data_IF_847371221004
#
_entry.id   IF_847371221004
#
_cell.length_a   1.000
_cell.length_b   1.000
_cell.length_c   1.000
_cell.angle_alpha   90.00
_cell.angle_beta   90.00
_cell.angle_gamma   90.00
#
_symmetry.space_group_name_H-M   'P 1'
#
loop_
_entity.id
_entity.type
_entity.pdbx_description
1 polymer ?
#
# COMPACT_ATOMS: atom_id res chain seq x y z
N UNK A 1 32.33 8.06 21.25
CA UNK A 1 31.19 8.00 21.33
C UNK A 1 30.19 8.21 20.51
N UNK A 2 29.77 7.61 19.34
CA UNK A 2 29.17 7.96 18.01
C UNK A 2 28.56 6.93 17.06
N UNK A 3 28.96 5.70 17.25
CA UNK A 3 28.36 4.51 15.89
C UNK A 3 27.17 4.00 16.70
N UNK A 4 26.63 4.32 17.72
CA UNK A 4 25.16 3.61 18.32
C UNK A 4 24.17 4.88 17.97
N UNK A 5 24.11 5.82 17.13
CA UNK A 5 23.10 6.80 17.12
C UNK A 5 22.52 6.86 16.00
N UNK A 6 23.39 6.39 14.34
CA UNK A 6 22.85 5.82 13.16
C UNK A 6 21.82 5.08 12.91
N UNK A 7 21.76 3.74 14.09
CA UNK A 7 21.00 3.09 13.72
C UNK A 7 19.34 3.43 14.37
N UNK A 8 19.44 4.06 15.51
CA UNK A 8 18.28 4.82 15.62
C UNK A 8 17.47 5.55 14.65
N UNK A 9 18.26 6.50 14.07
CA UNK A 9 17.53 7.15 12.64
C UNK A 9 17.29 6.12 11.83
N UNK A 10 18.19 4.82 11.37
CA UNK A 10 17.09 3.99 10.16
C UNK A 10 15.94 3.89 10.73
N UNK A 11 16.18 3.06 12.00
CA UNK A 11 14.82 2.37 12.38
C UNK A 11 13.39 3.29 12.32
N UNK A 12 13.96 4.63 12.87
CA UNK A 12 12.88 5.63 13.25
C UNK A 12 12.41 5.82 11.95
N UNK A 13 13.51 6.23 10.71
CA UNK A 13 12.81 6.29 9.56
C UNK A 13 11.94 5.55 8.72
N UNK A 14 12.67 4.15 8.89
CA UNK A 14 11.81 2.94 8.83
C UNK A 14 10.00 2.64 9.07
N UNK A 15 10.37 2.90 10.74
CA UNK A 15 8.46 2.92 11.22
C UNK A 15 8.19 4.32 10.97
N UNK A 16 8.46 5.66 10.76
CA UNK A 16 7.64 6.59 10.04
C UNK A 16 7.36 5.84 8.88
N UNK A 17 8.33 5.49 7.54
CA UNK A 17 7.85 5.14 6.59
C UNK A 17 6.62 4.07 6.79
N UNK A 18 6.59 2.86 7.70
CA UNK A 18 5.43 2.19 8.06
C UNK A 18 4.45 3.22 8.29
N UNK A 19 4.39 3.82 9.11
CA UNK A 19 3.07 4.39 9.43
C UNK A 19 2.37 5.65 8.69
N UNK A 20 3.08 5.86 7.70
CA UNK A 20 2.93 6.83 6.66
C UNK A 20 2.15 5.85 5.40
N UNK A 21 2.86 5.01 5.36
CA UNK A 21 2.38 3.89 4.13
C UNK A 21 0.43 3.59 4.80
N UNK A 22 0.50 3.10 6.11
CA UNK A 22 -1.29 2.81 6.64
C UNK A 22 -1.78 3.92 6.85
N UNK A 23 -1.21 5.17 7.21
CA UNK A 23 -2.61 6.49 6.77
C UNK A 23 -2.71 6.43 5.39
N UNK A 24 -1.74 6.55 4.87
CA UNK A 24 -1.92 6.81 2.77
C UNK A 24 -2.99 5.62 2.75
N UNK A 25 -2.74 4.74 2.93
CA UNK A 25 -3.54 3.32 2.76
C UNK A 25 -5.00 3.24 2.96
N UNK A 26 -5.23 3.79 4.20
CA UNK A 26 -6.39 3.94 5.03
C UNK A 26 -7.37 5.14 4.38
N UNK A 27 -6.57 6.24 3.92
CA UNK A 27 -7.03 7.30 3.14
C UNK A 27 -7.75 7.29 2.16
N UNK A 28 -6.63 6.57 0.92
CA UNK A 28 -6.93 6.16 -0.15
C UNK A 28 -7.95 5.29 -0.29
N UNK A 29 -8.23 3.94 0.79
CA UNK A 29 -9.45 3.39 0.85
C UNK A 29 -10.67 3.96 1.39
N UNK A 30 -10.54 4.62 2.11
CA UNK A 30 -11.73 5.56 2.73
C UNK A 30 -12.73 6.51 1.46
N UNK A 31 -11.37 7.24 0.88
CA UNK A 31 -11.72 8.13 0.13
C UNK A 31 -12.57 7.27 -1.16
N UNK A 32 -12.17 6.40 -1.71
CA UNK A 32 -13.14 5.04 -2.54
C UNK A 32 -13.86 4.18 -2.29
N UNK A 33 -14.41 4.48 -1.11
CA UNK A 33 -15.56 4.03 -0.32
C UNK A 33 -16.69 4.88 -0.78
N UNK A 34 -16.06 6.04 -0.20
CA UNK A 34 -16.73 7.35 0.22
C UNK A 34 -17.57 7.28 -1.62
N UNK A 35 -16.76 7.82 -2.58
CA UNK A 35 -17.04 8.09 -3.88
C UNK A 35 -18.01 7.00 -4.58
N UNK A 36 -17.42 5.85 -3.79
CA UNK A 36 -18.23 4.06 -4.87
C UNK A 36 -19.87 4.21 -4.05
N UNK A 37 -19.92 4.85 -2.68
CA UNK A 37 -21.14 4.98 -1.92
C UNK A 37 -21.98 6.38 -2.56
N UNK A 38 -21.07 7.89 -2.50
CA UNK A 38 -22.08 8.54 -3.33
C UNK A 38 -22.29 7.97 -4.66
N UNK A 39 -21.83 7.38 -5.64
CA UNK A 39 -22.34 7.20 -6.81
C UNK A 39 -23.45 5.99 -7.25
N UNK A 40 -23.80 5.22 -5.72
CA UNK A 40 -24.67 4.23 -5.33
C UNK A 40 -25.85 4.69 -5.12
N UNK A 41 -25.93 6.11 -4.13
CA UNK A 41 -26.51 6.96 -3.70
C UNK A 41 -27.50 8.13 -4.78
N UNK A 42 -26.50 8.47 -5.75
CA UNK A 42 -27.24 9.02 -7.00
C UNK A 42 -27.50 8.91 -8.42
N UNK A 43 -27.22 7.21 -8.14
CA UNK A 43 -27.86 6.43 -9.80
C UNK A 43 -29.01 5.84 -9.37
N UNK A 44 -29.25 5.80 -10.48
CA UNK A 44 -30.97 5.75 -11.05
C UNK A 44 -31.40 3.72 -10.87
N UNK A 45 -29.96 2.84 -10.51
CA UNK A 45 -29.87 1.68 -10.47
C UNK A 45 -29.21 1.05 -9.35
N UNK A 46 -29.78 0.00 -9.08
CA UNK A 46 -29.65 -0.90 -7.70
C UNK A 46 -28.55 -1.59 -8.08
N UNK A 47 -26.87 -0.87 -8.67
CA UNK A 47 -25.70 -1.10 -8.49
C UNK A 47 -25.46 -2.03 -7.20
N UNK A 48 -25.54 -3.23 -7.01
CA UNK A 48 -24.96 -3.97 -5.69
C UNK A 48 -23.87 -3.34 -5.28
N UNK A 49 -23.74 -2.56 -4.66
CA UNK A 49 -22.24 -2.07 -3.54
C UNK A 49 -21.32 -3.32 -3.23
N UNK A 50 -20.38 -3.24 -4.16
CA UNK A 50 -19.16 -4.21 -3.63
C UNK A 50 -18.05 -3.49 -2.89
N UNK A 51 -18.74 -3.44 -1.12
CA UNK A 51 -17.78 -2.63 -0.51
C UNK A 51 -16.16 -3.43 -0.39
N UNK A 52 -16.27 -4.88 -0.78
CA UNK A 52 -15.02 -5.72 -0.28
C UNK A 52 -14.10 -5.93 -1.94
N UNK A 53 -14.06 -4.63 -2.37
CA UNK A 53 -13.13 -4.42 -3.15
C UNK A 53 -11.72 -4.78 -3.48
N UNK A 54 -10.73 -5.00 -4.62
CA UNK A 54 -9.55 -5.24 -4.44
C UNK A 54 -8.92 -4.56 -3.19
N UNK A 55 -9.22 -3.48 -2.71
CA UNK A 55 -8.18 -2.88 -1.87
C UNK A 55 -8.54 -2.90 -0.54
N UNK A 56 -9.51 -3.74 -0.07
CA UNK A 56 -10.05 -3.83 1.17
C UNK A 56 -9.29 -6.00 1.51
N UNK A 57 -8.93 -6.14 0.17
CA UNK A 57 -8.43 -7.34 0.15
C UNK A 57 -7.34 -7.79 -0.23
N UNK A 58 -6.56 -7.52 -1.56
CA UNK A 58 -5.32 -7.67 -2.21
C UNK A 58 -4.33 -6.41 -1.84
N UNK A 59 -5.22 -4.87 -1.69
CA UNK A 59 -4.36 -3.98 -1.13
C UNK A 59 -3.94 -3.73 0.35
N UNK A 60 -5.01 -4.66 1.45
CA UNK A 60 -4.43 -5.03 2.95
C UNK A 60 -3.42 -5.95 2.83
N UNK A 61 -3.42 -6.85 1.79
CA UNK A 61 -2.86 -8.31 2.45
C UNK A 61 -1.30 -7.43 1.67
N UNK A 62 -1.00 -6.69 0.66
CA UNK A 62 0.09 -6.40 0.52
C UNK A 62 1.06 -4.66 1.14
N UNK A 63 -0.02 -4.31 1.88
CA UNK A 63 0.56 -3.31 2.89
C UNK A 63 1.25 -4.18 3.64
N UNK A 64 0.38 -4.96 4.64
CA UNK A 64 0.76 -6.29 5.35
C UNK A 64 2.39 -7.00 5.13
N UNK A 65 2.15 -6.92 3.46
CA UNK A 65 3.75 -8.07 3.16
C UNK A 65 4.79 -6.90 3.60
N UNK A 66 4.28 -5.44 2.86
CA UNK A 66 5.61 -4.21 3.52
C UNK A 66 5.54 -3.96 4.75
N UNK A 67 4.76 -4.01 5.53
CA UNK A 67 4.78 -3.43 6.93
C UNK A 67 5.43 -5.11 7.61
N UNK A 68 5.64 -5.95 7.56
CA UNK A 68 6.47 -7.21 7.92
C UNK A 68 7.69 -7.32 7.40
N UNK A 69 7.93 -6.94 5.95
CA UNK A 69 9.67 -6.62 5.40
C UNK A 69 10.05 -5.72 6.31
N UNK A 70 9.19 -4.35 6.83
CA UNK A 70 9.79 -3.43 7.72
C UNK A 70 10.05 -3.45 8.86
N UNK A 71 9.14 -4.42 9.13
CA UNK A 71 9.47 -4.76 11.12
C UNK A 71 10.46 -5.83 10.96
N UNK A 72 10.76 -6.53 10.10
CA UNK A 72 11.91 -7.31 10.08
C UNK A 72 13.27 -6.82 9.65
N UNK A 73 13.25 -6.15 9.25
CA UNK A 73 14.69 -4.99 8.65
C UNK A 73 14.65 -4.25 9.73
N UNK A 74 13.87 -3.82 10.82
CA UNK A 74 14.33 -2.91 11.90
C UNK A 74 14.95 -3.73 13.01
N UNK A 75 14.62 -5.36 12.56
CA UNK A 75 15.12 -6.44 13.50
C UNK A 75 16.56 -6.58 13.83
N UNK A 76 16.62 -6.75 12.25
CA UNK A 76 17.84 -7.23 11.55
C UNK A 76 19.00 -6.21 11.77
N UNK A 77 18.84 -4.91 11.62
CA UNK A 77 19.09 -3.49 11.87
C UNK A 77 19.94 -3.57 13.35
N UNK A 78 19.24 -3.99 14.29
CA UNK A 78 19.16 -3.80 15.79
C UNK A 78 20.46 -4.96 16.50
N UNK A 79 20.68 -6.18 15.02
CA UNK A 79 21.27 -6.89 15.29
C UNK A 79 22.40 -7.16 14.80
N UNK A 80 22.62 -5.90 14.02
CA UNK A 80 23.98 -6.26 12.88
C UNK A 80 25.00 -5.33 12.78
N UNK A 81 25.79 -5.71 12.39
CA UNK A 81 26.79 -4.30 12.52
C UNK A 81 27.01 -2.92 11.31
N UNK A 82 27.57 -2.02 11.89
CA UNK A 82 26.63 -0.64 11.15
C UNK A 82 26.80 -0.64 9.52
N UNK A 83 27.74 -1.33 9.49
CA UNK A 83 27.56 -1.59 7.62
C UNK A 83 26.60 -2.52 7.10
N UNK A 84 26.38 -3.89 7.62
CA UNK A 84 25.45 -4.76 7.72
C UNK A 84 24.10 -3.54 7.88
N UNK A 85 23.94 -2.90 8.72
CA UNK A 85 22.74 -2.12 8.93
C UNK A 85 21.91 -0.99 8.00
N UNK A 86 23.48 -0.40 7.33
CA UNK A 86 23.08 0.21 6.68
C UNK A 86 22.97 -0.54 5.43
N UNK A 87 23.58 -1.49 4.56
CA UNK A 87 22.69 -2.01 3.66
C UNK A 87 21.57 -2.64 3.60
N UNK A 88 21.02 -3.26 5.20
CA UNK A 88 19.53 -3.63 5.19
C UNK A 88 18.78 -2.33 5.18
N UNK A 89 18.82 -0.96 5.89
CA UNK A 89 18.24 0.07 5.30
C UNK A 89 17.92 0.35 4.01
N UNK A 90 19.18 0.48 3.25
CA UNK A 90 19.29 0.73 2.01
C UNK A 90 18.09 -0.44 0.49
N UNK A 91 18.68 -1.81 1.43
CA UNK A 91 18.22 -2.37 0.44
C UNK A 91 16.34 -2.51 0.63
N UNK A 92 16.06 -2.06 1.78
CA UNK A 92 14.53 -1.96 2.56
C UNK A 92 13.57 -0.81 1.78
N UNK A 93 14.43 0.34 1.75
CA UNK A 93 14.06 1.24 0.69
C UNK A 93 13.88 0.87 -0.31
N UNK A 94 14.54 0.28 -0.71
CA UNK A 94 14.33 0.01 -2.26
C UNK A 94 12.77 -0.94 -2.82
N UNK A 95 13.03 -1.86 -2.00
CA UNK A 95 12.12 -2.84 -1.58
C UNK A 95 10.65 -2.37 -1.70
N UNK A 96 10.85 -1.26 -0.87
CA UNK A 96 9.24 -0.66 -0.39
C UNK A 96 8.88 0.30 -1.87
N UNK A 97 10.22 1.15 -2.16
CA UNK A 97 10.28 1.79 -3.75
C UNK A 97 8.90 1.35 -4.63
N UNK A 98 9.82 -0.23 -4.70
CA UNK A 98 9.56 -1.03 -6.02
C UNK A 98 7.85 -1.70 -5.40
N UNK A 99 7.64 -2.11 -4.44
CA UNK A 99 6.28 -2.87 -4.22
C UNK A 99 5.17 -1.26 -4.55
N UNK A 100 5.67 -0.04 -4.03
CA UNK A 100 4.53 1.49 -4.00
C UNK A 100 4.64 1.76 -5.74
N UNK A 101 5.84 1.15 -6.37
CA UNK A 101 5.65 1.71 -7.80
C UNK A 101 4.36 0.40 -8.09
N UNK A 102 4.74 -0.68 -8.19
CA UNK A 102 3.57 -2.25 -8.56
C UNK A 102 2.10 -1.83 -7.99
N UNK A 103 2.49 -1.61 -6.92
CA UNK A 103 0.81 -0.85 -6.08
C UNK A 103 0.43 -0.15 -7.15
N UNK A 104 0.50 1.49 -7.39
CA UNK A 104 0.01 2.13 -8.25
C UNK A 104 -0.40 1.61 -10.00
N UNK A 105 0.77 0.56 -10.29
CA UNK A 105 0.42 0.19 -11.51
C UNK A 105 -0.58 -0.93 -11.79
N UNK A 106 -0.97 -1.51 -10.38
CA UNK A 106 -1.76 -2.25 -10.28
C UNK A 106 -3.76 -1.96 -10.34
N UNK A 107 -3.74 -1.26 -9.25
CA UNK A 107 -4.57 0.25 -8.64
C UNK A 107 -4.93 0.77 -10.15
N UNK A 108 -4.21 0.68 -10.97
CA UNK A 108 -4.43 1.83 -12.47
C UNK A 108 -4.90 0.70 -13.40
N UNK A 109 -4.58 -0.53 -13.45
CA UNK A 109 -4.83 -1.47 -14.04
C UNK A 109 -6.70 -2.07 -13.67
N UNK A 110 -6.37 -2.56 -12.13
CA UNK A 110 -7.86 -3.06 -11.98
C UNK A 110 -9.22 -2.09 -12.36
N UNK A 111 -8.60 -0.81 -12.27
CA UNK A 111 -10.03 0.86 -12.06
C UNK A 111 -9.91 0.72 -14.23
N UNK A 112 -9.23 0.19 -14.97
CA UNK A 112 -9.21 0.44 -16.35
C UNK A 112 -10.09 -1.01 -16.81
N UNK A 113 -9.52 -1.99 -16.12
CA UNK A 113 -10.53 -3.13 -16.28
C UNK A 113 -12.05 -3.33 -16.05
N UNK A 114 -12.23 -2.45 -14.89
CA UNK A 114 -13.68 -2.29 -14.36
C UNK A 114 -14.45 -1.16 -15.52
N UNK A 115 -13.81 -0.52 -16.29
CA UNK A 115 -14.48 0.49 -17.49
C UNK A 115 -14.69 -0.34 -18.33
N UNK A 116 -13.58 -1.38 -19.02
CA UNK A 116 -14.05 -1.92 -20.00
C UNK A 116 -15.10 -3.14 -20.32
N UNK A 117 -15.50 -3.60 -18.73
CA UNK A 117 -16.44 -4.64 -18.09
C UNK A 117 -17.92 -3.54 -18.34
N UNK A 118 -18.06 -2.32 -18.13
CA UNK A 118 -18.88 -1.53 -17.85
C UNK A 118 -19.66 -1.38 -19.48
N UNK A 119 -18.29 -1.28 -20.32
CA UNK A 119 -18.72 -0.64 -21.63
C UNK A 119 -19.16 -2.28 -22.47
N UNK A 120 -18.56 -3.54 -21.87
CA UNK A 120 -18.94 -4.54 -22.93
C UNK A 120 -20.58 -5.24 -22.75
N UNK A 121 -20.56 -4.38 -21.31
CA UNK A 121 -22.38 -4.77 -21.05
C UNK A 121 -23.85 -3.73 -21.02
N UNK A 122 -22.68 -2.70 -21.69
CA UNK A 122 -24.00 -1.77 -22.52
C UNK A 122 -23.96 -1.84 -24.08
N UNK A 123 -23.16 -2.61 -24.57
CA UNK A 123 -22.89 -3.19 -26.04
C UNK A 123 -23.73 -4.50 -26.25
N UNK A 124 -23.99 -4.70 -24.99
CA UNK A 124 -24.93 -6.31 -25.41
C UNK A 124 -26.14 -6.63 -24.85
N UNK A 125 -26.61 -4.77 -24.87
CA UNK A 125 -28.00 -4.57 -24.35
C UNK A 125 -29.02 -3.58 -25.84
#
# INVERSE_FOLDING_TARGET
MELSDKRHVWKDSLLAMKNSLMTTYEMMTAVEEERILIRALTGNGYDYIKFAGYRRNEGFRRFTDVAEMIDTAIHEIEQSSLQQASMIYLRTLRSVALLSKWAKVLEKSTNGLDVLNKDFLRYQR
#
